data_IF_005467961029
#
_entry.id   IF_005467961029
#
_cell.length_a   1.000
_cell.length_b   1.000
_cell.length_c   1.000
_cell.angle_alpha   90.00
_cell.angle_beta   90.00
_cell.angle_gamma   90.00
#
_symmetry.space_group_name_H-M   'P 1'
#
loop_
_entity.id
_entity.type
_entity.pdbx_description
1 polymer ?
#
# COMPACT_ATOMS: atom_id res chain seq x y z
N UNK A 1 -30.23 56.85 -15.25
CA UNK A 1 -29.12 56.67 -16.30
C UNK A 1 -28.62 58.00 -16.78
N UNK A 2 -27.09 57.51 -16.39
CA UNK A 2 -26.27 58.44 -16.80
C UNK A 2 -26.00 59.30 -17.89
N UNK A 3 -26.49 60.65 -18.43
CA UNK A 3 -26.27 61.49 -19.60
C UNK A 3 -24.47 61.21 -19.46
N UNK A 4 -24.21 60.42 -20.52
CA UNK A 4 -22.57 61.04 -20.46
C UNK A 4 -21.74 62.13 -21.25
N UNK A 5 -21.48 62.75 -20.54
CA UNK A 5 -21.08 64.28 -21.29
C UNK A 5 -19.96 63.38 -21.89
N UNK A 6 -20.06 63.62 -23.37
CA UNK A 6 -19.24 63.07 -24.29
C UNK A 6 -17.80 64.25 -24.67
N UNK A 7 -16.78 63.33 -24.41
CA UNK A 7 -15.64 64.07 -24.70
C UNK A 7 -15.30 64.28 -26.32
N UNK A 8 -15.60 65.83 -26.70
CA UNK A 8 -14.97 66.43 -28.13
C UNK A 8 -14.36 66.02 -28.63
N UNK A 9 -12.58 66.18 -27.44
CA UNK A 9 -11.30 65.86 -28.24
C UNK A 9 -11.12 64.73 -28.70
N UNK A 10 -12.11 63.52 -28.01
CA UNK A 10 -11.71 61.67 -28.38
C UNK A 10 -12.67 61.29 -29.89
N UNK A 11 -13.73 62.52 -29.85
CA UNK A 11 -14.76 62.41 -30.87
C UNK A 11 -13.90 62.90 -32.46
N UNK A 12 -13.25 64.00 -32.04
CA UNK A 12 -12.36 64.42 -33.48
C UNK A 12 -11.44 63.65 -33.94
N UNK A 13 -10.85 62.92 -32.55
CA UNK A 13 -9.66 61.97 -33.15
C UNK A 13 -10.30 61.03 -34.01
N UNK A 14 -11.33 60.18 -33.06
CA UNK A 14 -12.14 59.20 -34.36
C UNK A 14 -12.43 59.59 -35.72
N UNK A 15 -12.77 61.09 -35.70
CA UNK A 15 -13.81 61.34 -36.90
C UNK A 15 -11.89 61.67 -37.91
N UNK A 16 -11.26 62.26 -37.50
CA UNK A 16 -9.66 62.30 -38.05
C UNK A 16 -9.31 60.72 -38.80
N UNK A 17 -9.15 59.26 -37.94
CA UNK A 17 -9.17 57.93 -38.31
C UNK A 17 -10.42 57.67 -39.16
N UNK A 18 -11.12 57.85 -39.86
CA UNK A 18 -12.20 58.08 -41.08
C UNK A 18 -13.70 57.84 -40.16
N UNK A 19 -13.19 57.27 -39.02
CA UNK A 19 -15.35 56.87 -38.27
C UNK A 19 -16.22 58.37 -38.80
N UNK A 20 -17.36 57.94 -38.60
CA UNK A 20 -18.05 58.78 -38.37
C UNK A 20 -18.58 59.58 -37.04
N UNK A 21 -18.73 61.00 -36.80
CA UNK A 21 -19.34 61.31 -35.98
C UNK A 21 -20.84 60.96 -35.07
N UNK A 22 -21.46 60.08 -35.80
CA UNK A 22 -22.30 59.44 -35.06
C UNK A 22 -21.74 58.14 -34.69
N UNK A 23 -20.91 57.51 -35.14
CA UNK A 23 -20.13 56.28 -34.66
C UNK A 23 -19.12 56.79 -33.47
N UNK A 24 -18.52 57.60 -33.85
CA UNK A 24 -17.69 58.28 -32.47
C UNK A 24 -18.14 58.16 -31.28
N UNK A 25 -19.49 59.07 -31.12
CA UNK A 25 -20.41 59.36 -30.49
C UNK A 25 -20.82 58.26 -29.44
N UNK A 26 -21.66 57.10 -30.77
CA UNK A 26 -22.02 56.07 -29.85
C UNK A 26 -21.36 55.21 -28.97
N UNK A 27 -20.32 55.22 -30.17
CA UNK A 27 -19.03 54.29 -29.04
C UNK A 27 -18.35 55.05 -28.33
N UNK A 28 -18.16 56.12 -27.78
CA UNK A 28 -17.69 56.76 -26.31
C UNK A 28 -18.90 56.89 -25.65
N UNK A 29 -19.74 56.85 -26.07
CA UNK A 29 -21.20 56.76 -24.98
C UNK A 29 -21.07 55.33 -24.55
N UNK A 30 -20.96 54.52 -25.57
CA UNK A 30 -21.18 52.95 -24.71
C UNK A 30 -19.54 52.22 -24.15
N UNK A 31 -18.36 53.18 -24.63
CA UNK A 31 -17.57 52.75 -23.69
C UNK A 31 -17.25 53.32 -22.61
N UNK A 32 -18.12 54.22 -22.36
CA UNK A 32 -17.79 55.02 -21.03
C UNK A 32 -16.81 55.72 -20.84
N UNK A 33 -16.97 57.00 -22.24
CA UNK A 33 -15.69 57.75 -22.43
C UNK A 33 -14.34 57.08 -21.69
N UNK A 34 -13.41 56.13 -21.82
CA UNK A 34 -12.52 55.53 -21.30
C UNK A 34 -11.79 56.36 -21.89
N UNK A 35 -10.98 55.97 -22.90
CA UNK A 35 -9.97 55.95 -23.46
C UNK A 35 -10.70 55.80 -25.32
N UNK A 36 -9.39 56.26 -26.47
CA UNK A 36 -9.70 56.56 -27.53
C UNK A 36 -10.02 54.62 -28.13
N UNK A 37 -8.70 54.34 -27.90
CA UNK A 37 -8.66 52.99 -27.95
C UNK A 37 -10.04 51.49 -27.59
N UNK A 38 -10.72 51.69 -26.37
CA UNK A 38 -11.78 51.05 -25.80
C UNK A 38 -12.97 51.68 -26.97
N UNK A 39 -13.44 53.01 -27.65
CA UNK A 39 -13.92 53.29 -28.45
C UNK A 39 -13.87 53.19 -29.30
N UNK A 40 -12.56 52.64 -30.25
CA UNK A 40 -11.70 52.19 -31.79
C UNK A 40 -12.47 50.29 -31.25
N UNK A 41 -12.23 49.98 -30.05
CA UNK A 41 -12.69 48.19 -29.70
C UNK A 41 -14.02 47.89 -29.83
N UNK A 42 -14.85 49.08 -29.43
CA UNK A 42 -16.44 48.90 -29.66
C UNK A 42 -17.25 48.87 -30.84
N UNK A 43 -16.24 49.77 -31.61
CA UNK A 43 -16.59 50.03 -33.10
C UNK A 43 -16.66 48.89 -33.88
N UNK A 44 -15.14 48.34 -33.71
CA UNK A 44 -14.75 47.15 -33.99
C UNK A 44 -15.45 45.75 -33.35
N UNK A 45 -16.11 45.67 -32.48
CA UNK A 45 -17.10 44.31 -32.09
C UNK A 45 -18.40 44.67 -32.83
N UNK A 46 -19.27 46.18 -33.18
CA UNK A 46 -20.22 46.17 -33.09
C UNK A 46 -20.69 46.67 -34.73
N UNK A 47 -19.39 46.62 -35.75
CA UNK A 47 -19.14 47.04 -36.91
C UNK A 47 -20.71 46.99 -38.20
N UNK A 48 -21.05 45.74 -37.64
CA UNK A 48 -21.70 44.90 -38.98
C UNK A 48 -23.51 45.36 -38.65
N UNK A 49 -23.13 46.11 -36.78
CA UNK A 49 -25.12 46.47 -36.54
C UNK A 49 -25.80 47.56 -38.23
N UNK A 50 -26.43 47.92 -38.36
CA UNK A 50 -27.26 48.46 -39.25
C UNK A 50 -27.56 49.20 -38.76
N UNK A 51 -27.73 49.99 -37.37
CA UNK A 51 -28.24 51.02 -36.31
C UNK A 51 -27.19 52.10 -36.37
N UNK A 52 -25.52 51.34 -36.31
CA UNK A 52 -24.29 52.25 -35.93
C UNK A 52 -24.33 53.77 -35.99
N UNK A 53 -24.37 54.18 -37.45
CA UNK A 53 -24.64 55.40 -38.02
C UNK A 53 -25.70 55.85 -37.47
N UNK A 54 -26.96 55.64 -36.76
CA UNK A 54 -27.83 56.34 -36.31
C UNK A 54 -27.46 57.11 -35.14
N UNK A 55 -27.66 58.49 -35.54
CA UNK A 55 -27.27 59.36 -34.73
C UNK A 55 -28.62 59.84 -33.53
N UNK A 56 -28.03 59.12 -31.93
CA UNK A 56 -28.31 59.35 -31.01
C UNK A 56 -28.90 60.75 -30.55
N UNK A 57 -30.16 61.10 -30.87
CA UNK A 57 -30.80 62.30 -30.44
C UNK A 57 -30.51 63.01 -28.78
N UNK A 58 -29.65 63.21 -28.17
CA UNK A 58 -29.73 63.58 -27.04
C UNK A 58 -28.62 64.98 -26.67
N UNK A 59 -29.10 66.23 -26.35
CA UNK A 59 -28.96 67.58 -26.22
C UNK A 59 -27.16 67.76 -25.85
N UNK A 60 -27.00 68.87 -26.69
CA UNK A 60 -25.84 69.56 -26.52
C UNK A 60 -26.27 70.73 -25.73
N UNK A 61 -25.64 70.86 -24.34
CA UNK A 61 -26.02 72.21 -23.34
C UNK A 61 -24.76 72.80 -23.27
N UNK A 62 -24.45 73.96 -23.39
CA UNK A 62 -23.01 74.80 -22.90
C UNK A 62 -23.55 75.38 -21.90
N UNK A 63 -22.91 74.94 -20.86
CA UNK A 63 -22.90 76.47 -19.22
C UNK A 63 -21.56 75.82 -18.64
N UNK A 64 -20.97 77.49 -18.58
CA UNK A 64 -20.45 77.46 -17.69
C UNK A 64 -20.51 76.98 -15.64
N UNK A 65 -19.81 76.63 -15.48
CA UNK A 65 -19.85 76.74 -13.08
C UNK A 65 -20.77 77.27 -12.72
N UNK A 66 -20.61 77.62 -11.27
CA UNK A 66 -20.61 76.64 -10.60
C UNK A 66 -22.06 76.37 -9.25
N UNK A 67 -22.50 75.36 -8.87
CA UNK A 67 -23.11 75.58 -7.31
C UNK A 67 -22.90 73.73 -6.84
N UNK A 68 -22.89 74.03 -5.37
CA UNK A 68 -23.05 72.95 -4.63
C UNK A 68 -24.35 72.51 -3.95
N UNK A 69 -24.46 71.36 -3.85
CA UNK A 69 -24.98 70.82 -2.56
C UNK A 69 -26.61 70.84 -2.62
N UNK A 70 -27.02 69.73 -2.63
CA UNK A 70 -27.85 69.05 -1.31
C UNK A 70 -28.08 67.36 -1.48
N UNK A 71 -27.49 66.87 -0.47
CA UNK A 71 -27.12 65.39 0.29
C UNK A 71 -25.73 64.62 -0.38
N UNK A 72 -24.99 65.07 -0.99
CA UNK A 72 -23.65 64.55 -1.63
C UNK A 72 -23.10 63.84 0.27
N UNK A 73 -23.28 64.12 0.97
CA UNK A 73 -22.54 63.57 2.48
C UNK A 73 -23.63 62.33 2.65
N UNK A 74 -24.71 62.20 2.88
CA UNK A 74 -25.22 60.94 3.26
C UNK A 74 -25.56 60.01 1.99
N UNK A 75 -25.30 60.45 0.68
CA UNK A 75 -24.98 59.45 -0.68
C UNK A 75 -22.91 59.32 -0.91
N UNK A 76 -22.38 59.89 -0.18
CA UNK A 76 -20.95 59.60 0.22
C UNK A 76 -20.72 58.21 1.20
N UNK A 77 -21.55 58.84 2.80
CA UNK A 77 -21.86 57.45 3.74
C UNK A 77 -22.24 56.43 3.42
N UNK A 78 -23.46 56.21 2.73
CA UNK A 78 -24.14 55.24 2.07
C UNK A 78 -23.83 54.31 1.20
N UNK A 79 -22.67 54.80 0.08
CA UNK A 79 -21.83 54.59 -0.48
C UNK A 79 -20.86 53.66 0.04
N UNK A 80 -19.89 54.24 0.85
CA UNK A 80 -18.89 54.18 1.72
C UNK A 80 -19.46 52.52 2.56
N UNK A 81 -20.48 52.73 2.83
CA UNK A 81 -21.23 51.89 3.87
C UNK A 81 -21.42 50.28 3.04
N UNK A 82 -21.88 50.95 1.67
CA UNK A 82 -22.09 50.02 0.90
C UNK A 82 -20.38 49.25 0.33
N UNK A 83 -19.64 49.76 0.26
CA UNK A 83 -18.73 49.23 0.27
C UNK A 83 -17.54 48.31 1.22
N UNK A 84 -18.00 48.78 2.18
CA UNK A 84 -17.57 48.10 3.61
C UNK A 84 -17.79 47.11 3.36
N UNK A 85 -19.35 47.37 3.05
CA UNK A 85 -20.54 46.11 3.17
C UNK A 85 -19.78 44.73 2.32
N UNK A 86 -19.51 45.16 1.00
CA UNK A 86 -19.17 44.31 0.13
C UNK A 86 -18.07 44.24 0.57
N UNK A 87 -16.73 44.49 1.05
CA UNK A 87 -15.33 44.22 1.29
C UNK A 87 -15.23 42.92 2.36
N UNK A 88 -16.31 43.09 3.39
CA UNK A 88 -16.74 42.20 4.53
C UNK A 88 -17.34 41.13 3.80
N UNK A 89 -18.25 41.47 3.14
CA UNK A 89 -19.04 39.92 2.13
C UNK A 89 -18.08 39.63 1.86
N UNK A 90 -16.99 39.92 0.80
CA UNK A 90 -15.81 39.15 -0.10
C UNK A 90 -14.71 38.68 1.17
N UNK A 91 -14.82 39.36 2.18
CA UNK A 91 -13.20 38.62 3.28
C UNK A 91 -13.95 37.03 3.93
N UNK A 92 -15.48 37.37 4.27
CA UNK A 92 -16.23 35.82 4.56
C UNK A 92 -16.34 35.04 3.58
N UNK A 93 -16.90 35.47 2.50
CA UNK A 93 -16.55 34.32 1.67
C UNK A 93 -15.81 33.53 1.41
N UNK A 94 -14.29 34.31 1.36
CA UNK A 94 -13.24 33.68 1.40
C UNK A 94 -12.71 33.14 1.96
N UNK A 95 -12.88 34.09 3.40
CA UNK A 95 -13.19 32.63 5.11
C UNK A 95 -13.31 31.60 4.54
N UNK A 96 -14.71 31.40 3.79
CA UNK A 96 -14.84 30.25 4.52
C UNK A 96 -14.99 29.52 3.28
N UNK A 97 -14.65 29.90 2.45
CA UNK A 97 -13.59 28.80 0.94
C UNK A 97 -12.23 28.42 1.51
N UNK A 98 -11.58 29.33 2.30
CA UNK A 98 -10.45 28.70 2.76
C UNK A 98 -10.64 27.34 4.02
N UNK A 99 -11.71 27.69 4.42
CA UNK A 99 -12.19 26.63 5.49
C UNK A 99 -12.64 25.49 5.09
N UNK A 100 -12.92 25.84 3.77
CA UNK A 100 -14.21 24.50 2.84
C UNK A 100 -12.20 23.69 2.28
N UNK A 101 -11.40 24.80 1.67
CA UNK A 101 -10.22 23.73 1.15
C UNK A 101 -9.78 22.81 2.07
N UNK A 102 -9.12 23.52 3.50
CA UNK A 102 -8.68 23.17 4.21
C UNK A 102 -9.28 21.65 4.87
N UNK A 103 -10.60 21.37 5.00
CA UNK A 103 -11.70 20.78 5.61
C UNK A 103 -11.53 19.72 4.50
N UNK A 104 -11.70 19.72 2.68
CA UNK A 104 -11.21 19.15 1.85
C UNK A 104 -9.91 18.65 1.57
N UNK A 105 -9.15 19.26 2.06
CA UNK A 105 -7.65 18.55 2.33
C UNK A 105 -7.77 17.43 3.64
N UNK A 106 -8.49 17.68 4.58
CA UNK A 106 -8.39 16.88 5.50
C UNK A 106 -8.77 15.41 5.51
N UNK A 107 -10.22 16.03 4.44
CA UNK A 107 -11.11 14.68 4.29
C UNK A 107 -10.70 13.60 3.57
N UNK A 108 -10.21 14.21 2.28
CA UNK A 108 -8.95 13.29 1.12
C UNK A 108 -8.12 12.72 2.03
N UNK A 109 -7.25 13.01 2.67
CA UNK A 109 -6.02 12.84 3.52
C UNK A 109 -6.59 11.50 4.83
N UNK A 110 -8.23 11.58 5.20
CA UNK A 110 -9.09 11.10 5.94
C UNK A 110 -8.98 9.39 5.18
N UNK A 111 -9.85 9.80 3.65
CA UNK A 111 -10.27 9.23 2.50
C UNK A 111 -9.07 7.94 1.97
N UNK A 112 -8.20 8.37 1.82
CA UNK A 112 -7.16 8.25 1.44
C UNK A 112 -6.41 6.76 2.76
N UNK A 113 -6.17 7.32 3.67
CA UNK A 113 -6.52 6.20 4.89
C UNK A 113 -7.65 4.93 4.61
N UNK A 114 -8.92 5.62 4.78
CA UNK A 114 -9.94 4.60 4.48
C UNK A 114 -9.52 3.69 3.54
N UNK A 115 -9.78 3.93 2.10
CA UNK A 115 -9.32 2.84 1.14
C UNK A 115 -8.04 2.54 1.17
N UNK A 116 -6.90 2.57 1.69
CA UNK A 116 -6.18 1.95 1.79
C UNK A 116 -6.39 0.82 3.00
N UNK A 117 -6.97 1.34 4.19
CA UNK A 117 -7.44 0.16 4.91
C UNK A 117 -8.30 -0.70 4.61
N UNK A 118 -9.41 -0.77 4.06
CA UNK A 118 -10.10 -0.95 3.00
C UNK A 118 -9.48 -2.71 1.86
N UNK A 119 -8.46 -1.43 1.39
CA UNK A 119 -7.90 -2.37 0.43
C UNK A 119 -7.47 -3.72 1.38
N UNK A 120 -6.18 -2.88 2.40
CA UNK A 120 -5.76 -3.99 3.59
C UNK A 120 -6.54 -5.39 3.67
N UNK A 121 -7.41 -4.94 4.19
CA UNK A 121 -8.43 -5.93 4.95
C UNK A 121 -8.90 -6.67 3.72
N UNK A 122 -9.26 -6.40 2.51
CA UNK A 122 -10.09 -7.11 1.75
C UNK A 122 -8.50 -8.22 1.01
N UNK A 123 -7.71 -7.81 1.11
CA UNK A 123 -6.34 -8.65 0.94
C UNK A 123 -6.34 -10.02 2.19
N UNK A 124 -6.42 -8.94 3.45
CA UNK A 124 -6.39 -10.46 4.78
C UNK A 124 -7.19 -11.20 4.26
N UNK A 125 -8.57 -10.94 3.99
CA UNK A 125 -9.92 -11.35 3.68
C UNK A 125 -9.82 -12.53 2.85
N UNK A 126 -9.15 -12.32 1.29
CA UNK A 126 -9.05 -12.81 0.46
C UNK A 126 -8.02 -14.13 0.78
N UNK A 127 -7.03 -13.95 1.74
CA UNK A 127 -6.23 -14.79 1.92
C UNK A 127 -6.55 -15.74 2.83
N UNK A 128 -6.84 -15.42 3.85
CA UNK A 128 -8.43 -16.19 5.06
C UNK A 128 -8.91 -17.19 4.21
N UNK A 129 -9.69 -16.66 3.33
CA UNK A 129 -10.61 -17.71 2.38
C UNK A 129 -9.74 -18.43 1.53
N UNK A 130 -8.87 -17.99 0.90
CA UNK A 130 -7.52 -19.62 0.11
C UNK A 130 -7.12 -20.29 1.22
N UNK A 131 -6.38 -19.92 2.59
CA UNK A 131 -6.29 -20.72 3.29
C UNK A 131 -7.58 -21.94 3.76
N UNK A 132 -8.71 -21.51 3.95
CA UNK A 132 -9.93 -21.78 4.10
C UNK A 132 -10.58 -22.75 3.33
N UNK A 133 -10.22 -22.39 2.38
CA UNK A 133 -10.69 -22.88 0.78
C UNK A 133 -9.71 -24.15 1.23
N UNK A 134 -8.42 -24.04 1.14
CA UNK A 134 -7.56 -24.94 1.25
C UNK A 134 -7.29 -26.00 1.78
N UNK A 135 -7.56 -25.96 3.01
CA UNK A 135 -7.89 -27.05 4.04
C UNK A 135 -9.17 -27.78 3.87
N UNK A 136 -10.14 -27.03 3.19
CA UNK A 136 -11.48 -27.94 3.20
C UNK A 136 -11.10 -28.50 1.80
N UNK A 137 -10.30 -28.13 1.00
CA UNK A 137 -10.17 -29.11 -0.47
C UNK A 137 -9.38 -29.96 0.28
N UNK A 138 -8.19 -30.23 1.26
CA UNK A 138 -7.85 -31.40 1.72
C UNK A 138 -8.18 -32.15 3.06
N UNK A 139 -8.94 -31.75 3.38
CA UNK A 139 -10.15 -32.17 4.14
C UNK A 139 -11.21 -33.83 3.27
N UNK A 140 -11.56 -32.56 2.00
CA UNK A 140 -12.26 -33.31 1.16
C UNK A 140 -11.47 -34.68 0.54
N UNK A 141 -9.90 -34.11 0.02
CA UNK A 141 -9.21 -35.53 -0.51
C UNK A 141 -8.96 -36.50 0.43
N UNK A 142 -8.72 -36.15 1.70
CA UNK A 142 -8.42 -37.14 2.72
C UNK A 142 -9.75 -38.16 3.08
N UNK A 143 -11.35 -37.35 3.12
CA UNK A 143 -12.21 -38.02 2.67
C UNK A 143 -11.99 -38.99 1.87
N UNK A 144 -12.21 -38.71 0.78
CA UNK A 144 -12.09 -39.68 -0.32
C UNK A 144 -11.09 -40.63 -0.37
N UNK A 145 -10.02 -40.35 -0.24
CA UNK A 145 -8.62 -41.29 0.29
C UNK A 145 -9.40 -42.47 1.34
N UNK A 146 -9.87 -41.88 2.12
CA UNK A 146 -10.34 -43.06 3.15
C UNK A 146 -11.37 -43.56 2.64
N UNK A 147 -12.50 -43.06 2.37
CA UNK A 147 -13.50 -44.02 1.18
C UNK A 147 -13.32 -44.64 0.58
N UNK A 148 -11.86 -44.54 -0.57
CA UNK A 148 -11.48 -45.53 -1.31
C UNK A 148 -10.77 -46.76 -0.38
N UNK A 149 -9.98 -46.56 0.58
CA UNK A 149 -9.73 -47.78 1.47
C UNK A 149 -10.42 -48.82 2.14
N UNK A 150 -11.70 -47.68 2.42
CA UNK A 150 -12.78 -48.74 3.09
C UNK A 150 -13.15 -49.46 2.49
N UNK A 151 -13.78 -49.31 0.98
CA UNK A 151 -14.26 -49.73 -0.64
C UNK A 151 -12.70 -50.90 -0.23
N UNK A 152 -11.83 -50.32 -0.61
CA UNK A 152 -10.70 -52.16 -1.25
C UNK A 152 -10.60 -52.95 0.35
N UNK A 153 -11.43 -52.26 1.30
CA UNK A 153 -10.99 -53.52 2.43
C UNK A 153 -12.49 -54.70 2.39
N UNK A 154 -13.43 -53.59 2.42
CA UNK A 154 -14.11 -54.44 1.72
C UNK A 154 -14.41 -55.83 0.57
N UNK A 155 -13.78 -54.51 -0.37
CA UNK A 155 -13.52 -55.85 -1.51
C UNK A 155 -12.50 -56.89 -1.34
N UNK A 156 -11.50 -56.71 -0.70
CA UNK A 156 -10.64 -57.90 -0.22
C UNK A 156 -11.24 -58.59 0.99
N UNK A 157 -12.05 -58.84 1.45
CA UNK A 157 -13.25 -58.95 3.15
C UNK A 157 -13.86 -59.91 1.99
N UNK A 158 -14.88 -59.67 0.58
CA UNK A 158 -15.32 -60.29 0.19
C UNK A 158 -14.51 -61.09 -0.73
N UNK A 159 -13.70 -60.86 -1.51
CA UNK A 159 -12.87 -61.85 -2.12
C UNK A 159 -12.33 -63.23 -0.86
N UNK A 160 -11.74 -62.36 -0.01
CA UNK A 160 -11.61 -63.98 1.09
C UNK A 160 -12.30 -64.40 1.25
N UNK A 161 -13.76 -64.10 1.83
CA UNK A 161 -15.10 -64.55 1.98
C UNK A 161 -15.30 -65.68 0.67
N UNK A 162 -15.12 -64.95 -0.94
CA UNK A 162 -15.54 -66.37 -2.06
C UNK A 162 -14.57 -67.11 -2.23
N UNK A 163 -13.05 -66.97 -1.46
CA UNK A 163 -12.14 -68.24 -1.50
C UNK A 163 -11.96 -69.11 -0.55
N UNK A 164 -13.45 -69.77 -0.20
CA UNK A 164 -13.28 -71.14 0.69
C UNK A 164 -14.06 -72.23 0.23
N UNK A 165 -14.30 -72.54 -0.98
CA UNK A 165 -14.28 -73.39 -1.40
C UNK A 165 -13.36 -74.32 -2.26
N UNK A 166 -11.81 -74.63 -2.12
CA UNK A 166 -11.29 -75.48 -2.27
C UNK A 166 -10.44 -76.19 -2.20
N UNK A 167 -10.64 -77.25 -1.49
CA UNK A 167 -8.97 -77.99 -0.37
C UNK A 167 -8.22 -78.53 -1.16
N UNK A 168 -6.76 -78.14 -0.22
CA UNK A 168 -5.57 -79.20 -0.40
C UNK A 168 -4.49 -79.30 -1.26
N UNK A 169 -3.26 -78.99 -0.82
CA UNK A 169 -2.06 -79.52 -1.33
C UNK A 169 -1.26 -78.21 -0.50
N UNK A 170 -0.37 -79.12 -0.23
CA UNK A 170 0.63 -79.03 0.97
C UNK A 170 1.92 -79.55 0.09
N UNK A 171 2.57 -78.15 -0.31
CA UNK A 171 4.43 -78.36 -0.85
C UNK A 171 5.47 -77.11 -0.13
N UNK A 172 5.95 -77.12 0.71
CA UNK A 172 7.14 -76.66 0.82
C UNK A 172 8.51 -76.50 -0.75
N UNK A 173 8.00 -75.29 -0.77
CA UNK A 173 9.12 -74.80 -1.56
C UNK A 173 9.67 -73.16 -1.03
N UNK A 174 10.73 -73.28 -0.87
CA UNK A 174 11.21 -71.80 -0.59
C UNK A 174 10.97 -70.89 -1.06
N UNK A 175 10.56 -69.71 -0.72
CA UNK A 175 10.11 -68.73 -1.18
C UNK A 175 11.65 -67.31 -0.90
N UNK A 176 12.55 -67.28 -1.80
CA UNK A 176 13.31 -66.41 -1.87
C UNK A 176 12.45 -65.03 -1.12
N UNK A 177 13.56 -64.53 0.14
CA UNK A 177 12.97 -63.66 0.60
C UNK A 177 13.57 -62.22 -0.30
N UNK A 178 12.77 -62.44 -1.46
CA UNK A 178 13.19 -60.57 -2.03
C UNK A 178 12.50 -59.80 -1.58
N UNK A 179 13.06 -59.13 -1.11
CA UNK A 179 13.11 -57.40 -0.51
C UNK A 179 11.96 -56.70 -0.85
N UNK A 180 10.82 -56.23 -0.56
CA UNK A 180 10.06 -55.63 -0.79
C UNK A 180 10.13 -54.37 0.63
N UNK A 181 11.16 -53.59 0.75
CA UNK A 181 11.32 -52.54 1.51
C UNK A 181 9.89 -51.44 1.50
N UNK A 182 9.38 -51.80 2.59
CA UNK A 182 8.49 -50.76 2.87
C UNK A 182 9.26 -49.35 2.90
N UNK A 183 9.02 -48.50 1.98
CA UNK A 183 9.84 -47.35 2.18
C UNK A 183 9.83 -46.08 3.12
N UNK A 184 9.73 -47.25 4.13
CA UNK A 184 9.31 -45.97 5.78
C UNK A 184 10.14 -46.80 7.02
N UNK A 185 10.66 -47.32 7.09
CA UNK A 185 11.30 -48.10 7.60
C UNK A 185 12.54 -47.93 7.43
N UNK A 186 13.56 -46.88 7.16
CA UNK A 186 14.83 -46.55 7.44
C UNK A 186 15.01 -47.05 8.92
N UNK A 187 16.17 -47.64 9.30
CA UNK A 187 16.34 -47.67 10.64
C UNK A 187 16.57 -46.45 11.32
N UNK A 188 15.51 -46.35 12.00
CA UNK A 188 15.59 -44.73 12.65
C UNK A 188 16.40 -44.63 14.12
N UNK A 189 17.05 -45.64 14.72
CA UNK A 189 17.59 -45.81 15.48
C UNK A 189 19.12 -44.89 15.71
N UNK A 190 19.97 -44.59 14.59
CA UNK A 190 21.14 -43.89 14.23
C UNK A 190 20.88 -42.95 14.58
N UNK A 191 19.91 -42.01 13.69
CA UNK A 191 19.18 -40.81 12.84
C UNK A 191 18.93 -39.96 14.47
N UNK A 192 17.99 -40.90 14.84
CA UNK A 192 17.58 -40.18 16.21
C UNK A 192 18.22 -39.63 17.59
N UNK A 193 19.31 -39.99 17.39
CA UNK A 193 20.44 -39.81 18.23
C UNK A 193 20.99 -38.39 17.71
N UNK A 194 21.62 -38.38 16.31
CA UNK A 194 22.23 -37.04 15.95
C UNK A 194 20.91 -36.04 15.83
N UNK A 195 20.12 -35.96 15.40
CA UNK A 195 19.28 -34.74 15.66
C UNK A 195 18.81 -34.48 16.78
N UNK A 196 18.91 -35.16 18.10
CA UNK A 196 18.79 -34.82 19.55
C UNK A 196 20.09 -34.00 19.56
N UNK A 197 21.28 -34.56 19.33
CA UNK A 197 22.64 -34.03 20.02
C UNK A 197 22.57 -32.32 18.86
N UNK A 198 22.18 -32.70 17.62
CA UNK A 198 21.87 -31.52 16.98
C UNK A 198 21.05 -30.29 17.90
N UNK A 199 20.19 -30.82 18.08
CA UNK A 199 18.95 -30.00 18.55
C UNK A 199 19.79 -29.15 19.66
N UNK A 200 20.33 -30.09 20.69
CA UNK A 200 21.15 -29.95 21.99
C UNK A 200 22.34 -28.17 21.84
N UNK A 201 22.91 -28.83 20.54
CA UNK A 201 23.16 -27.57 20.20
C UNK A 201 22.68 -26.57 19.67
N UNK A 202 21.59 -26.68 18.85
CA UNK A 202 20.86 -25.14 18.17
C UNK A 202 20.26 -25.09 19.84
N UNK A 203 19.93 -25.51 20.77
CA UNK A 203 19.42 -25.16 22.25
C UNK A 203 20.18 -24.37 22.66
N UNK A 204 21.67 -24.92 23.03
CA UNK A 204 22.72 -24.09 23.88
C UNK A 204 23.29 -23.05 22.56
N UNK A 205 23.47 -22.74 21.59
CA UNK A 205 23.76 -21.67 20.85
C UNK A 205 22.57 -20.37 21.47
N UNK A 206 21.06 -20.83 21.18
CA UNK A 206 20.23 -19.86 21.75
C UNK A 206 20.03 -19.28 23.04
N UNK A 207 20.95 -20.48 24.06
CA UNK A 207 21.05 -19.66 25.47
C UNK A 207 21.89 -19.09 25.40
N UNK A 208 23.51 -19.85 24.88
CA UNK A 208 24.41 -18.71 25.09
C UNK A 208 24.46 -17.18 24.32
N UNK A 209 23.53 -16.94 23.47
CA UNK A 209 22.94 -15.69 23.04
C UNK A 209 22.10 -14.91 23.96
N UNK A 210 21.34 -15.77 24.42
CA UNK A 210 20.23 -15.28 25.80
C UNK A 210 21.18 -14.27 27.11
N UNK A 211 22.38 -15.14 27.22
CA UNK A 211 23.25 -15.25 28.67
C UNK A 211 24.14 -14.37 28.19
N UNK A 212 24.72 -14.30 27.48
CA UNK A 212 25.62 -12.54 26.50
C UNK A 212 25.00 -11.26 26.26
N UNK A 213 23.20 -11.20 26.33
CA UNK A 213 22.93 -10.50 25.59
C UNK A 213 21.69 -10.38 27.06
N UNK A 214 21.81 -10.58 28.20
CA UNK A 214 20.85 -10.52 29.50
C UNK A 214 20.16 -8.99 29.21
N UNK A 215 21.11 -7.93 29.02
CA UNK A 215 20.83 -6.94 29.05
C UNK A 215 19.40 -6.18 28.37
N UNK A 216 20.01 -6.44 27.05
CA UNK A 216 19.24 -6.72 25.63
C UNK A 216 18.20 -7.32 25.04
N UNK A 217 17.46 -8.36 26.00
CA UNK A 217 16.21 -9.32 25.48
C UNK A 217 15.59 -9.02 25.38
N UNK A 218 15.03 -7.77 24.26
CA UNK A 218 14.20 -7.09 23.52
C UNK A 218 14.97 -7.31 22.02
N UNK A 219 16.20 -7.45 22.15
CA UNK A 219 16.90 -7.38 20.53
C UNK A 219 17.16 -8.69 20.75
N UNK A 220 17.56 -10.05 21.42
CA UNK A 220 17.47 -11.21 21.34
C UNK A 220 15.68 -11.30 21.04
N UNK A 221 15.24 -11.70 21.77
CA UNK A 221 13.61 -11.49 21.08
C UNK A 221 13.36 -11.42 19.84
N UNK A 222 13.56 -10.19 19.07
CA UNK A 222 14.24 -9.90 17.89
C UNK A 222 14.49 -10.60 17.05
N UNK A 223 15.79 -11.46 17.26
CA UNK A 223 16.67 -12.24 16.64
C UNK A 223 16.37 -13.50 16.41
N UNK A 224 15.59 -13.78 17.73
CA UNK A 224 14.90 -14.95 17.50
C UNK A 224 13.94 -14.79 16.63
N UNK A 225 12.61 -14.61 17.02
CA UNK A 225 11.79 -14.04 15.17
C UNK A 225 12.43 -13.92 14.42
N UNK A 226 13.24 -13.59 14.13
CA UNK A 226 13.99 -13.02 12.64
C UNK A 226 14.54 -14.37 12.26
N UNK A 227 15.46 -15.15 13.16
CA UNK A 227 16.28 -16.63 13.03
C UNK A 227 14.65 -17.64 12.45
N UNK A 228 13.58 -17.62 13.12
CA UNK A 228 12.20 -17.89 13.08
C UNK A 228 11.89 -18.00 11.78
N UNK A 229 11.74 -16.52 10.98
CA UNK A 229 10.94 -16.71 9.68
C UNK A 229 12.12 -16.78 8.88
N UNK A 230 13.43 -16.63 8.77
CA UNK A 230 14.49 -17.36 7.97
C UNK A 230 14.05 -18.94 8.07
N UNK A 231 13.96 -20.05 8.78
CA UNK A 231 14.15 -20.94 8.86
C UNK A 231 12.40 -21.14 8.62
N UNK A 232 11.97 -21.06 8.92
CA UNK A 232 10.22 -21.41 8.13
C UNK A 232 10.23 -21.17 6.93
N UNK A 233 10.74 -20.14 6.00
CA UNK A 233 10.63 -19.61 4.85
C UNK A 233 11.21 -20.95 4.39
N UNK A 234 12.46 -21.30 4.70
CA UNK A 234 12.86 -22.30 4.09
C UNK A 234 12.03 -23.63 4.33
N UNK A 235 11.54 -24.03 5.76
CA UNK A 235 10.94 -25.32 5.52
C UNK A 235 8.87 -25.11 4.64
N UNK A 236 8.48 -24.00 4.65
CA UNK A 236 7.52 -23.77 3.61
C UNK A 236 7.98 -23.88 2.37
N UNK A 237 9.05 -23.49 1.88
CA UNK A 237 9.75 -23.34 0.11
C UNK A 237 10.64 -23.79 0.35
N UNK A 238 11.45 -25.48 0.45
CA UNK A 238 12.55 -25.49 0.14
C UNK A 238 13.29 -25.52 -1.17
N UNK A 239 12.73 -25.50 -2.01
CA UNK A 239 13.00 -25.49 -3.46
C UNK A 239 13.04 -24.23 -4.08
N UNK A 240 12.80 -22.87 -3.17
CA UNK A 240 12.69 -21.76 -3.88
C UNK A 240 14.00 -21.14 -3.31
N UNK A 241 15.02 -20.33 -4.62
CA UNK A 241 16.46 -20.52 -4.34
C UNK A 241 16.52 -19.51 -3.27
N UNK A 242 15.58 -18.12 -3.30
CA UNK A 242 15.66 -16.84 -2.65
C UNK A 242 15.73 -17.03 -1.43
N UNK A 243 14.98 -18.32 -0.67
CA UNK A 243 14.81 -18.82 0.58
C UNK A 243 16.13 -19.10 1.25
N UNK A 244 16.72 -19.29 0.15
CA UNK A 244 18.01 -20.15 0.72
C UNK A 244 19.15 -19.28 0.35
N UNK A 245 18.99 -18.03 0.25
CA UNK A 245 20.10 -17.00 0.42
C UNK A 245 19.78 -15.60 1.11
N UNK A 246 20.36 -15.70 1.74
CA UNK A 246 20.46 -14.17 3.12
C UNK A 246 21.60 -13.25 2.59
N UNK A 247 21.21 -11.81 2.60
CA UNK A 247 22.48 -10.89 2.26
C UNK A 247 22.97 -10.79 3.33
N UNK A 248 23.90 -10.95 3.77
CA UNK A 248 24.84 -10.07 5.26
C UNK A 248 25.04 -8.98 5.57
N UNK A 249 25.01 -8.13 4.05
CA UNK A 249 24.87 -6.33 4.16
C UNK A 249 24.01 -5.93 4.47
N UNK A 250 22.31 -6.52 4.40
CA UNK A 250 21.55 -5.89 4.90
C UNK A 250 21.18 -5.59 6.01
N UNK A 251 20.88 -4.14 6.08
CA UNK A 251 20.97 -3.38 7.17
C UNK A 251 19.58 -4.24 7.69
N UNK A 252 18.41 -4.56 7.43
CA UNK A 252 17.19 -5.39 8.42
C UNK A 252 18.04 -6.82 8.87
N UNK A 253 18.71 -7.17 8.29
CA UNK A 253 19.32 -8.80 8.77
C UNK A 253 20.70 -8.64 9.73
N UNK A 254 21.36 -7.43 9.54
CA UNK A 254 22.21 -6.87 10.80
C UNK A 254 21.97 -6.18 12.06
N UNK A 255 20.99 -5.58 11.92
CA UNK A 255 20.33 -5.22 13.33
C UNK A 255 19.20 -6.13 13.93
N UNK A 256 18.95 -7.23 13.43
CA UNK A 256 18.52 -8.24 13.98
C UNK A 256 19.19 -9.58 14.23
N UNK A 257 19.75 -9.91 13.58
CA UNK A 257 20.70 -11.39 13.82
C UNK A 257 22.20 -10.82 13.12
N UNK A 258 22.53 -10.20 12.65
CA UNK A 258 23.78 -10.06 12.26
C UNK A 258 24.65 -9.54 13.54
N UNK A 259 23.95 -8.20 14.51
CA UNK A 259 24.23 -7.90 15.30
C UNK A 259 25.14 -9.09 16.63
N UNK A 260 24.21 -10.60 16.55
CA UNK A 260 24.67 -11.28 17.09
C UNK A 260 25.59 -12.36 16.96
N UNK A 261 26.71 -12.38 17.41
CA UNK A 261 27.59 -14.08 16.38
C UNK A 261 27.17 -15.57 16.52
N UNK A 262 26.47 -15.53 17.61
CA UNK A 262 25.34 -16.52 18.01
C UNK A 262 24.67 -16.95 17.14
N UNK A 263 23.63 -15.72 16.62
CA UNK A 263 22.44 -15.58 15.43
C UNK A 263 22.89 -16.00 13.88
N UNK A 264 24.75 -15.70 13.79
CA UNK A 264 24.86 -16.24 12.13
C UNK A 264 25.10 -17.66 12.37
N UNK A 265 25.86 -17.76 13.75
CA UNK A 265 26.70 -19.31 13.99
C UNK A 265 25.02 -20.33 13.91
N UNK A 266 23.86 -19.92 14.83
CA UNK A 266 22.48 -20.59 14.73
C UNK A 266 22.30 -20.92 13.02
N UNK A 267 22.72 -20.03 12.58
CA UNK A 267 22.06 -20.31 10.65
C UNK A 267 23.01 -21.28 10.06
N UNK A 268 24.88 -21.22 10.30
CA UNK A 268 25.56 -22.30 9.90
C UNK A 268 25.31 -23.30 10.43
N UNK A 269 24.43 -23.63 11.72
CA UNK A 269 24.13 -24.70 12.74
C UNK A 269 22.82 -25.51 11.73
N UNK A 270 21.84 -24.78 11.38
CA UNK A 270 20.91 -24.98 10.25
C UNK A 270 21.40 -25.56 8.79
N UNK A 271 22.78 -25.31 8.35
CA UNK A 271 23.33 -25.95 7.48
C UNK A 271 23.33 -24.59 6.30
N UNK A 272 23.29 -23.87 6.62
CA UNK A 272 24.01 -22.05 6.21
C UNK A 272 25.41 -21.89 5.93
N UNK A 273 25.83 -21.95 4.62
CA UNK A 273 27.21 -21.57 4.45
C UNK A 273 27.55 -20.54 4.05
N UNK A 274 28.36 -19.70 4.36
CA UNK A 274 28.95 -18.42 3.76
C UNK A 274 29.78 -18.64 2.38
N UNK A 275 29.38 -17.99 1.11
CA UNK A 275 29.60 -18.20 -0.02
C UNK A 275 30.96 -17.75 -0.35
N UNK A 276 32.04 -18.20 -0.50
CA UNK A 276 33.27 -18.10 -0.58
C UNK A 276 33.37 -16.38 -1.27
N UNK A 277 34.03 -15.49 -0.63
CA UNK A 277 34.03 -14.09 -1.16
C UNK A 277 33.15 -13.40 -1.49
N UNK A 278 31.78 -14.09 -0.84
CA UNK A 278 30.11 -13.20 -1.08
C UNK A 278 29.69 -12.80 0.33
N UNK A 279 29.28 -11.63 0.49
CA UNK A 279 28.22 -10.96 1.42
C UNK A 279 26.82 -12.28 1.67
N UNK A 280 26.89 -13.28 1.16
CA UNK A 280 25.88 -13.83 1.31
C UNK A 280 26.26 -15.17 2.06
N UNK A 281 24.91 -15.77 2.47
CA UNK A 281 24.65 -16.78 3.32
C UNK A 281 23.57 -17.65 2.72
N UNK A 282 23.94 -18.84 2.14
CA UNK A 282 23.36 -19.81 1.18
C UNK A 282 23.21 -21.34 1.40
N UNK A 283 22.01 -21.44 1.60
CA UNK A 283 21.90 -23.28 2.03
C UNK A 283 22.16 -23.68 0.78
N UNK A 284 22.70 -24.77 0.35
CA UNK A 284 22.38 -25.74 -0.90
C UNK A 284 21.71 -26.32 -0.70
N UNK A 285 21.23 -27.37 -1.79
CA UNK A 285 20.48 -27.64 -1.77
C UNK A 285 20.41 -29.37 -1.14
N UNK A 286 21.27 -29.24 -1.21
CA UNK A 286 22.13 -31.05 -1.17
C UNK A 286 21.98 -31.34 0.82
N UNK A 287 22.00 -29.50 1.01
CA UNK A 287 22.81 -29.59 3.42
C UNK A 287 21.24 -29.46 3.28
N UNK A 288 20.00 -29.67 2.60
CA UNK A 288 18.84 -29.05 3.46
C UNK A 288 18.29 -30.45 4.08
N UNK A 289 18.75 -30.53 5.43
CA UNK A 289 17.84 -31.29 6.65
C UNK A 289 16.40 -30.53 6.78
N UNK A 290 15.30 -30.77 6.65
CA UNK A 290 14.21 -30.77 7.44
C UNK A 290 13.69 -31.41 8.24
N UNK A 291 14.26 -32.55 8.64
CA UNK A 291 14.20 -32.69 10.21
C UNK A 291 14.88 -31.83 10.80
N UNK A 292 15.98 -31.68 10.97
CA UNK A 292 17.30 -30.63 11.07
C UNK A 292 16.03 -29.22 11.56
N UNK A 293 16.00 -28.50 10.39
CA UNK A 293 15.29 -27.62 10.18
C UNK A 293 14.11 -27.29 10.97
N UNK A 294 12.92 -28.42 10.84
CA UNK A 294 11.79 -28.63 11.72
C UNK A 294 12.10 -28.35 13.49
N UNK A 295 12.82 -29.06 13.75
CA UNK A 295 13.64 -29.15 15.48
C UNK A 295 14.03 -27.90 15.74
N UNK A 296 14.51 -26.91 14.69
CA UNK A 296 15.45 -25.73 14.95
C UNK A 296 13.93 -24.57 14.75
N UNK A 297 13.20 -24.75 14.24
CA UNK A 297 12.25 -23.94 14.25
C UNK A 297 11.17 -24.34 15.60
N UNK A 298 11.15 -25.45 16.00
CA UNK A 298 10.24 -25.23 17.29
C UNK A 298 11.35 -25.01 18.46
N UNK A 299 12.51 -25.47 19.11
CA UNK A 299 13.41 -24.69 19.88
C UNK A 299 13.33 -23.43 19.22
N UNK A 300 13.24 -22.33 18.34
CA UNK A 300 13.68 -20.70 18.20
C UNK A 300 11.86 -20.61 18.41
N UNK A 301 11.01 -21.09 18.25
CA UNK A 301 9.30 -20.88 19.16
C UNK A 301 9.51 -21.36 20.74
N UNK A 302 9.88 -22.31 20.95
CA UNK A 302 10.21 -22.96 22.53
C UNK A 302 10.97 -21.48 23.31
N UNK A 303 12.01 -20.60 22.64
CA UNK A 303 12.84 -19.79 23.08
C UNK A 303 12.04 -18.64 23.22
N UNK A 304 11.14 -18.33 22.19
CA UNK A 304 10.21 -16.68 22.62
C UNK A 304 9.35 -17.02 22.95
N UNK A 305 8.60 -18.59 23.52
CA UNK A 305 7.34 -18.50 24.53
C UNK A 305 7.95 -18.80 25.46
N UNK A 306 8.98 -19.51 25.97
CA UNK A 306 9.38 -19.61 27.15
C UNK A 306 10.02 -18.12 27.77
N UNK A 307 9.86 -18.05 29.06
CA UNK A 307 10.25 -16.60 29.14
C UNK A 307 11.63 -17.45 30.03
N UNK A 308 11.82 -18.05 30.58
CA UNK A 308 12.72 -18.96 31.28
C UNK A 308 14.09 -19.45 30.62
N UNK A 309 13.74 -19.53 28.91
CA UNK A 309 14.38 -20.32 28.24
C UNK A 309 16.00 -20.00 28.08
N UNK A 310 17.11 -20.53 28.57
CA UNK A 310 18.44 -19.76 28.76
C UNK A 310 18.60 -20.10 30.53
N UNK A 311 17.53 -19.41 31.46
CA UNK A 311 18.14 -19.52 32.87
C UNK A 311 17.97 -20.80 33.71
N UNK A 312 17.86 -22.08 32.94
CA UNK A 312 17.62 -22.97 33.65
C UNK A 312 18.75 -24.18 33.44
N UNK A 313 19.66 -23.89 32.77
CA UNK A 313 21.16 -24.75 32.56
C UNK A 313 22.35 -24.83 34.26
N UNK A 314 21.83 -25.60 34.53
CA UNK A 314 23.24 -25.97 35.24
C UNK A 314 24.03 -26.73 34.43
#
# INVERSE_FOLDING_TARGET
MAASDINRSLVSELVAMGFSEARATKALHSSGNSSLEAAVNWIIDHENDADIDEMPMVHVDITETPSAGFDSEQVKLKAQELRERARKRREEEEKKLEREREKERIRAGKELLSTKRMAEENERKRFEAQRKAEKEEERRARERIRQKLQQDMVERRARLGSSMNSSTSSKSIETSKQEFKDPLKVDFSASSGYTATKKEVLMECLRSLRRQHEEEDEKVQRAFKALLVYVRNVVSNPDEGMFRKIRLSNPAFQARVGIFKEGVQFLELCGFERGEGSDFLVLPRNKVDMALLRSAGMVLHSAITNPFFGLLSK
#
